data_IF_747343082996
#
_entry.id   IF_747343082996
#
_cell.length_a   1.000
_cell.length_b   1.000
_cell.length_c   1.000
_cell.angle_alpha   90.00
_cell.angle_beta   90.00
_cell.angle_gamma   90.00
#
_symmetry.space_group_name_H-M   'P 1'
#
loop_
_entity.id
_entity.type
_entity.pdbx_description
1 polymer ?
#
# COMPACT_ATOMS: atom_id res chain seq x y z
N UNK A 1 -23.40 30.41 17.81
CA UNK A 1 -23.64 28.99 16.70
C UNK A 1 -22.31 28.26 16.67
N UNK A 2 -22.50 27.44 17.72
CA UNK A 2 -20.72 26.73 17.96
C UNK A 2 -19.86 25.76 16.71
N UNK A 3 -19.57 25.89 16.24
CA UNK A 3 -18.56 25.50 14.89
C UNK A 3 -18.02 24.45 15.57
N UNK A 4 -18.32 23.00 16.12
CA UNK A 4 -17.72 22.30 16.76
C UNK A 4 -16.78 21.48 15.46
N UNK A 5 -15.43 21.96 15.43
CA UNK A 5 -14.27 21.21 14.64
C UNK A 5 -13.97 20.13 15.39
N UNK A 6 -14.99 19.07 15.58
CA UNK A 6 -14.37 17.91 15.73
C UNK A 6 -13.88 17.26 14.29
N UNK A 7 -12.81 17.62 13.98
CA UNK A 7 -12.12 17.10 12.66
C UNK A 7 -11.49 15.70 13.32
N UNK A 8 -12.10 14.67 13.21
CA UNK A 8 -11.37 13.59 13.61
C UNK A 8 -10.03 13.52 12.41
N UNK A 9 -8.97 13.39 12.91
CA UNK A 9 -7.46 13.28 12.27
C UNK A 9 -8.35 12.14 11.25
N UNK A 10 -8.07 12.50 9.48
CA UNK A 10 -8.43 12.07 8.29
C UNK A 10 -7.34 11.16 8.68
N UNK A 11 -7.00 10.27 8.97
CA UNK A 11 -5.67 9.36 8.92
C UNK A 11 -5.68 7.82 8.06
N UNK A 12 -5.13 8.19 7.06
CA UNK A 12 -5.22 7.09 6.27
C UNK A 12 -4.19 5.92 7.22
N UNK A 13 -3.95 4.08 6.90
CA UNK A 13 -3.53 3.43 7.94
C UNK A 13 -3.43 2.30 6.55
N UNK A 14 -1.94 2.34 6.65
CA UNK A 14 -0.89 1.20 5.81
C UNK A 14 -0.46 0.14 7.03
N UNK A 15 -0.69 -0.80 6.41
CA UNK A 15 -0.17 -2.17 7.06
C UNK A 15 0.27 -3.50 5.76
N UNK A 16 1.59 -3.48 6.37
CA UNK A 16 2.75 -4.71 5.51
C UNK A 16 1.68 -5.87 6.02
N UNK A 17 1.57 -6.90 5.18
CA UNK A 17 1.35 -8.43 5.09
C UNK A 17 1.77 -9.19 3.99
N UNK A 18 2.20 -10.00 3.97
CA UNK A 18 2.52 -11.15 3.03
C UNK A 18 2.83 -10.23 1.63
N UNK A 19 4.10 -9.91 1.65
CA UNK A 19 4.76 -9.25 0.27
C UNK A 19 3.91 -7.80 -0.16
N UNK A 20 3.00 -7.28 0.59
CA UNK A 20 1.69 -6.00 0.23
C UNK A 20 1.60 -5.26 0.97
N UNK A 21 0.89 -4.38 0.87
CA UNK A 21 0.12 -2.91 1.99
C UNK A 21 -1.31 -3.45 1.66
N UNK A 22 -2.17 -3.54 2.72
CA UNK A 22 -3.18 -3.16 2.77
C UNK A 22 -3.37 -1.46 3.09
N UNK A 23 -4.18 -1.03 2.08
CA UNK A 23 -4.31 0.33 2.68
C UNK A 23 -5.59 0.53 3.06
N UNK A 24 -5.96 1.46 3.93
CA UNK A 24 -7.38 1.84 4.86
C UNK A 24 -7.59 3.10 4.47
N UNK A 25 -8.53 3.33 4.04
CA UNK A 25 -9.33 4.84 4.35
C UNK A 25 -9.85 5.49 6.03
N UNK A 26 -10.08 6.96 5.80
CA UNK A 26 -10.37 7.62 6.80
C UNK A 26 -11.33 7.18 7.88
N UNK A 27 -12.12 6.09 7.54
CA UNK A 27 -13.36 5.22 7.72
C UNK A 27 -12.84 3.58 8.43
N UNK A 28 -11.21 3.70 8.49
CA UNK A 28 -10.65 2.11 8.53
C UNK A 28 -11.48 1.07 8.04
N UNK A 29 -11.66 1.57 6.85
CA UNK A 29 -12.26 0.54 5.65
C UNK A 29 -10.81 0.19 4.56
N UNK A 30 -11.29 -1.05 4.43
CA UNK A 30 -9.61 -1.24 3.22
C UNK A 30 -10.35 -0.63 1.91
N UNK A 31 -9.09 -0.13 1.41
CA UNK A 31 -9.53 0.72 0.69
C UNK A 31 -8.30 0.59 -0.69
N UNK A 32 -7.73 -0.75 -0.79
CA UNK A 32 -7.11 -0.86 -1.57
C UNK A 32 -5.68 -1.74 -1.20
N UNK A 33 -4.83 -2.41 -2.42
CA UNK A 33 -4.06 -3.24 -1.94
C UNK A 33 -2.95 -3.02 -2.43
N UNK A 34 -1.29 -2.70 -2.49
CA UNK A 34 -0.42 -1.95 -2.98
C UNK A 34 1.05 -2.94 -3.27
N UNK A 35 0.95 -3.32 -4.15
CA UNK A 35 2.41 -4.20 -4.53
C UNK A 35 3.74 -3.77 -4.79
N UNK A 36 4.45 -3.51 -4.13
CA UNK A 36 5.87 -2.23 -4.20
C UNK A 36 6.50 -3.43 -5.21
N UNK A 37 7.38 -2.50 -6.13
CA UNK A 37 8.34 -2.38 -6.91
C UNK A 37 9.50 -2.02 -6.23
N UNK A 38 10.30 -2.72 -5.67
CA UNK A 38 11.57 -2.22 -5.43
C UNK A 38 12.53 -2.04 -6.61
N UNK A 39 13.37 -0.97 -6.34
CA UNK A 39 14.09 -0.50 -7.69
C UNK A 39 15.13 -1.65 -7.51
N UNK A 40 15.70 -2.06 -9.08
CA UNK A 40 16.93 -3.09 -9.46
C UNK A 40 18.15 -2.98 -7.84
N UNK A 41 18.04 -3.99 -7.38
CA UNK A 41 18.72 -5.17 -6.77
C UNK A 41 19.54 -5.08 -8.47
N UNK A 42 21.13 -5.21 -8.07
CA UNK A 42 22.26 -5.41 -9.24
C UNK A 42 21.91 -6.84 -10.28
N UNK A 43 20.61 -7.48 -10.07
CA UNK A 43 20.76 -8.27 -10.84
C UNK A 43 19.45 -8.28 -11.73
N UNK A 44 20.07 -8.24 -12.90
CA UNK A 44 19.06 -7.85 -14.36
C UNK A 44 17.94 -9.23 -14.29
N UNK A 45 17.09 -9.71 -13.54
CA UNK A 45 15.82 -10.39 -13.35
C UNK A 45 14.93 -9.26 -13.38
N UNK A 46 14.13 -9.42 -14.37
CA UNK A 46 12.57 -8.83 -14.63
C UNK A 46 11.55 -10.09 -14.08
N UNK A 47 12.38 -10.75 -12.87
CA UNK A 47 11.87 -11.88 -11.64
C UNK A 47 11.04 -11.35 -11.30
N UNK A 48 9.82 -12.00 -11.25
CA UNK A 48 9.21 -11.82 -10.25
C UNK A 48 9.91 -12.05 -8.75
N UNK A 49 9.92 -11.08 -7.57
CA UNK A 49 10.61 -10.99 -6.88
C UNK A 49 9.75 -11.79 -5.68
N UNK A 50 10.15 -13.43 -5.13
CA UNK A 50 9.36 -14.09 -4.31
C UNK A 50 9.11 -13.12 -3.33
N UNK A 51 8.09 -13.84 -2.09
CA UNK A 51 7.76 -12.94 -1.23
C UNK A 51 8.50 -12.78 -0.30
N UNK A 52 9.60 -13.58 0.08
CA UNK A 52 10.84 -13.79 1.01
C UNK A 52 11.59 -12.92 0.50
N UNK A 53 12.09 -12.48 -0.58
CA UNK A 53 13.11 -11.12 -1.17
C UNK A 53 12.24 -9.68 -0.57
N UNK A 54 10.93 -9.89 -1.15
CA UNK A 54 10.12 -8.42 -0.72
C UNK A 54 10.23 -8.35 0.72
N UNK A 55 9.86 -9.35 1.43
CA UNK A 55 9.68 -9.16 2.86
C UNK A 55 11.28 -8.53 3.43
N UNK A 56 12.57 -9.11 2.94
CA UNK A 56 13.48 -8.46 2.91
C UNK A 56 13.76 -6.86 2.55
N UNK A 57 13.12 -7.00 1.46
CA UNK A 57 13.86 -5.59 0.88
C UNK A 57 12.95 -4.27 2.09
N UNK A 58 11.43 -5.32 2.29
CA UNK A 58 10.69 -3.75 3.10
C UNK A 58 11.17 -3.95 4.15
N UNK A 59 11.93 -4.64 5.10
CA UNK A 59 12.15 -4.65 6.56
C UNK A 59 13.81 -3.64 6.43
N UNK A 60 14.12 -3.65 5.54
CA UNK A 60 15.53 -3.29 5.36
C UNK A 60 15.61 -1.28 4.42
N UNK A 61 13.89 -0.90 4.12
CA UNK A 61 13.28 0.09 4.06
C UNK A 61 13.98 0.68 2.68
N UNK A 62 13.96 -0.57 1.76
CA UNK A 62 14.47 -0.10 0.69
C UNK A 62 13.66 0.98 -0.40
N UNK A 63 14.50 1.55 -1.17
CA UNK A 63 13.80 2.30 -2.20
C UNK A 63 12.55 1.83 -2.71
N UNK A 64 11.11 2.04 -2.96
CA UNK A 64 10.21 1.37 -3.56
C UNK A 64 10.73 2.82 -5.25
N UNK A 65 10.52 1.87 -6.08
CA UNK A 65 10.47 2.57 -7.75
C UNK A 65 9.23 2.59 -8.01
N UNK A 66 8.58 1.80 -7.68
CA UNK A 66 6.88 1.91 -8.05
C UNK A 66 6.12 1.00 -7.36
N UNK A 67 5.08 0.40 -8.45
CA UNK A 67 4.05 -0.86 -8.07
C UNK A 67 2.48 -0.64 -8.89
N UNK A 68 1.80 -1.76 -8.12
CA UNK A 68 0.47 -1.39 -8.70
C UNK A 68 -0.30 -1.25 -7.75
N UNK A 69 -1.48 -0.80 -7.59
CA UNK A 69 -2.36 -0.64 -6.75
C UNK A 69 -3.56 -1.30 -7.37
N UNK A 70 -4.45 -1.85 -6.41
CA UNK A 70 -5.40 -2.59 -6.83
C UNK A 70 -6.42 -2.04 -5.82
N UNK A 71 -7.38 -1.59 -6.58
CA UNK A 71 -8.41 -0.99 -5.99
C UNK A 71 -10.14 -1.22 -5.87
N UNK A 72 -10.75 -1.65 -4.54
CA UNK A 72 -12.23 -2.80 -5.14
C UNK A 72 -12.80 -1.65 -5.74
N UNK A 73 -13.40 -2.26 -7.35
CA UNK A 73 -14.50 -1.14 -8.38
C UNK A 73 -15.51 -0.89 -7.63
N UNK A 74 -15.79 -1.78 -6.57
CA UNK A 74 -17.57 -1.27 -5.56
C UNK A 74 -17.07 0.32 -4.91
N UNK A 75 -15.67 0.34 -4.45
CA UNK A 75 -15.71 2.09 -4.01
C UNK A 75 -15.67 2.91 -4.94
N UNK A 76 -15.24 2.82 -6.13
CA UNK A 76 -15.69 3.80 -7.03
C UNK A 76 -16.46 3.67 -8.03
N UNK A 77 -17.63 3.29 -7.68
CA UNK A 77 -18.83 2.70 -8.18
C UNK A 77 -18.56 2.40 -9.90
N UNK A 78 -17.76 1.28 -10.13
CA UNK A 78 -17.12 1.08 -11.64
C UNK A 78 -18.32 -0.05 -12.01
N UNK A 79 -19.28 -1.12 -10.85
CA UNK A 79 -19.82 -1.83 -11.59
C UNK A 79 -21.36 -1.69 -11.41
#
# INVERSE_FOLDING_TARGET
MGINKNKKKLKWKVDYENSLYKIYDWDKKLAGYFFPRYGSVESGETGELNDEHTDELNKSKAKVSGGNLLVPMLKLNLL
#
